data_IF_913176235851
#
_entry.id   IF_913176235851
#
_cell.length_a   1.000
_cell.length_b   1.000
_cell.length_c   1.000
_cell.angle_alpha   90.00
_cell.angle_beta   90.00
_cell.angle_gamma   90.00
#
_symmetry.space_group_name_H-M   'P 1'
#
loop_
_entity.id
_entity.type
_entity.pdbx_description
1 polymer ?
#
# COMPACT_ATOMS: atom_id res chain seq x y z
N UNK A 1 36.43 -36.56 44.23
CA UNK A 1 36.28 -35.89 43.45
C UNK A 1 35.04 -35.81 42.71
N UNK A 2 34.46 -34.67 42.97
CA UNK A 2 32.58 -34.38 42.37
C UNK A 2 32.81 -34.10 41.06
N UNK A 3 32.01 -34.96 39.94
CA UNK A 3 31.76 -34.68 38.33
C UNK A 3 31.29 -33.27 38.30
N UNK A 4 31.48 -32.44 37.62
CA UNK A 4 30.99 -31.40 36.72
C UNK A 4 29.80 -31.56 36.64
N UNK A 5 28.48 -30.93 37.11
CA UNK A 5 27.25 -30.75 36.32
C UNK A 5 27.10 -29.73 34.90
N UNK A 6 26.97 -30.15 34.10
CA UNK A 6 26.80 -29.77 32.54
C UNK A 6 25.62 -28.50 32.79
N UNK A 7 25.66 -27.50 32.96
CA UNK A 7 24.46 -26.49 32.66
C UNK A 7 24.10 -26.04 31.59
N UNK A 8 24.82 -26.24 30.48
CA UNK A 8 24.17 -25.62 29.01
C UNK A 8 23.63 -25.69 28.08
N UNK A 9 22.42 -26.46 28.29
CA UNK A 9 21.48 -26.64 27.35
C UNK A 9 20.36 -26.14 27.45
N UNK A 10 20.37 -25.42 28.68
CA UNK A 10 19.24 -24.39 29.18
C UNK A 10 19.08 -23.06 28.39
N UNK A 11 20.51 -22.25 28.92
CA UNK A 11 20.55 -21.24 28.23
C UNK A 11 20.60 -20.65 26.57
N UNK A 12 21.00 -22.27 25.54
CA UNK A 12 20.52 -21.98 24.37
C UNK A 12 19.22 -22.20 23.74
N UNK A 13 18.31 -22.83 24.45
CA UNK A 13 17.15 -22.91 24.26
C UNK A 13 16.31 -21.87 24.72
N UNK A 14 16.61 -20.54 25.65
CA UNK A 14 16.13 -19.80 25.78
C UNK A 14 16.13 -18.50 25.52
N UNK A 15 17.97 -18.59 24.51
CA UNK A 15 18.10 -17.78 23.26
C UNK A 15 17.39 -18.07 21.89
N UNK A 16 16.87 -18.96 21.43
CA UNK A 16 16.11 -19.74 20.54
C UNK A 16 14.66 -19.13 21.04
N UNK A 17 13.75 -19.01 21.94
CA UNK A 17 12.83 -18.52 22.01
C UNK A 17 12.18 -16.90 21.81
N UNK A 18 13.31 -16.26 22.07
CA UNK A 18 13.28 -14.57 21.85
C UNK A 18 13.43 -13.99 20.13
N UNK A 19 13.66 -15.37 19.49
CA UNK A 19 13.52 -14.61 17.96
C UNK A 19 12.24 -14.93 17.05
N UNK A 20 11.23 -15.23 17.80
CA UNK A 20 10.02 -15.31 17.54
C UNK A 20 8.97 -14.13 17.61
N UNK A 21 9.35 -13.30 18.05
CA UNK A 21 8.16 -11.72 18.15
C UNK A 21 8.79 -10.95 17.81
N UNK A 22 9.54 -11.06 16.62
CA UNK A 22 9.42 -9.97 15.54
C UNK A 22 7.93 -9.87 15.01
N UNK A 23 6.79 -9.26 15.30
CA UNK A 23 6.07 -8.15 14.83
C UNK A 23 6.82 -7.60 14.06
N UNK A 24 7.07 -7.06 13.39
CA UNK A 24 8.07 -5.85 12.82
C UNK A 24 7.21 -4.67 12.95
N UNK A 25 7.14 -3.60 13.62
CA UNK A 25 6.47 -2.36 14.01
C UNK A 25 6.99 -1.73 12.62
N UNK A 26 7.26 -1.63 11.66
CA UNK A 26 7.08 -0.57 10.55
C UNK A 26 7.53 0.55 11.11
N UNK A 27 8.31 1.65 11.69
CA UNK A 27 8.33 2.51 11.87
C UNK A 27 8.80 3.55 11.00
N UNK A 28 8.02 5.00 10.50
CA UNK A 28 8.64 5.99 10.20
C UNK A 28 9.57 6.48 10.50
N UNK A 29 10.82 6.09 9.60
CA UNK A 29 12.33 6.92 10.22
C UNK A 29 11.46 8.68 9.75
N UNK A 30 12.53 9.48 10.49
CA UNK A 30 12.56 10.93 9.81
C UNK A 30 12.89 10.75 8.56
N UNK A 31 12.51 11.26 7.15
CA UNK A 31 12.92 11.30 5.82
C UNK A 31 12.76 9.92 5.15
N UNK A 32 11.57 9.51 5.80
CA UNK A 32 11.25 8.07 4.84
C UNK A 32 10.59 8.99 3.79
N UNK A 33 10.52 8.17 2.79
CA UNK A 33 9.98 8.39 1.30
C UNK A 33 8.27 7.91 1.52
N UNK A 34 7.41 8.76 1.40
CA UNK A 34 6.18 8.12 0.79
C UNK A 34 5.13 8.82 -0.20
N UNK A 35 4.14 8.73 -0.53
CA UNK A 35 3.46 8.42 -1.32
C UNK A 35 2.09 8.46 -1.47
N UNK A 36 1.10 9.71 -2.20
CA UNK A 36 0.24 9.29 -2.24
C UNK A 36 -1.01 8.78 -3.33
N UNK A 37 -1.42 7.62 -3.11
CA UNK A 37 -2.27 6.88 -4.12
C UNK A 37 -3.52 7.03 -3.75
N UNK A 38 -4.19 6.52 -4.90
CA UNK A 38 -5.93 6.21 -4.72
C UNK A 38 -6.26 4.92 -3.90
N UNK A 39 -7.26 4.68 -3.06
CA UNK A 39 -7.42 4.03 -2.91
C UNK A 39 -8.43 3.08 -3.91
N UNK A 40 -7.90 1.84 -3.84
CA UNK A 40 -8.90 0.90 -4.86
C UNK A 40 -10.30 0.93 -5.24
N UNK A 41 -10.87 1.20 -3.69
CA UNK A 41 -12.70 1.35 -3.84
C UNK A 41 -13.16 2.09 -4.26
N UNK A 42 -12.46 3.48 -4.30
CA UNK A 42 -12.50 4.61 -4.87
C UNK A 42 -13.52 4.58 -6.34
N UNK A 43 -14.97 5.42 -5.64
CA UNK A 43 -15.69 5.10 -7.04
C UNK A 43 -15.13 6.23 -8.50
N UNK A 44 -15.77 5.98 -9.39
CA UNK A 44 -15.31 6.72 -10.46
C UNK A 44 -15.36 8.31 -10.77
N UNK A 45 -16.43 8.46 -10.11
CA UNK A 45 -16.79 10.39 -9.99
C UNK A 45 -15.83 10.97 -9.37
N UNK A 46 -15.79 10.19 -8.00
CA UNK A 46 -14.55 10.49 -7.19
C UNK A 46 -13.14 10.81 -7.56
N UNK A 47 -12.81 9.41 -8.63
CA UNK A 47 -11.08 9.78 -9.24
C UNK A 47 -11.19 10.73 -9.83
N UNK A 48 -12.18 10.71 -10.93
CA UNK A 48 -12.67 12.10 -11.57
C UNK A 48 -12.34 13.51 -10.90
N UNK A 49 -12.87 13.65 -9.85
CA UNK A 49 -12.86 15.23 -8.58
C UNK A 49 -11.66 14.94 -8.54
N UNK A 50 -11.21 14.34 -7.88
CA UNK A 50 -9.88 13.94 -7.34
C UNK A 50 -8.69 14.27 -8.16
N UNK A 51 -8.61 13.95 -9.70
CA UNK A 51 -7.95 14.22 -10.65
C UNK A 51 -8.04 15.27 -10.69
N UNK A 52 -9.04 16.28 -11.19
CA UNK A 52 -9.42 17.32 -11.70
C UNK A 52 -8.90 18.32 -10.18
N UNK A 53 -9.39 18.29 -9.12
CA UNK A 53 -8.62 18.97 -8.00
C UNK A 53 -7.26 18.69 -8.17
N UNK A 54 -6.62 18.03 -8.09
CA UNK A 54 -4.91 17.86 -8.08
C UNK A 54 -4.83 18.56 -8.90
N UNK A 55 -4.74 18.65 -10.42
CA UNK A 55 -4.25 19.20 -11.73
C UNK A 55 -4.74 20.75 -11.76
N UNK A 56 -5.75 21.29 -11.18
CA UNK A 56 -5.97 22.55 -10.76
C UNK A 56 -4.68 23.09 -10.22
N UNK A 57 -3.59 22.49 -9.16
CA UNK A 57 -2.94 22.75 -7.84
C UNK A 57 -1.45 23.14 -8.60
N UNK A 58 -1.43 21.54 -9.48
CA UNK A 58 0.08 21.04 -10.11
C UNK A 58 -0.13 21.21 -11.80
N UNK A 59 1.18 20.39 -12.17
CA UNK A 59 0.94 20.63 -14.04
C UNK A 59 0.78 18.82 -13.50
N UNK A 60 -0.48 18.85 -14.68
CA UNK A 60 -0.65 17.07 -15.13
C UNK A 60 0.16 16.94 -16.33
N UNK A 61 0.53 17.40 -17.03
CA UNK A 61 1.28 17.01 -18.66
C UNK A 61 1.91 15.95 -18.53
N UNK A 62 2.69 15.24 -17.43
CA UNK A 62 2.78 13.97 -17.91
C UNK A 62 2.03 12.53 -17.61
N UNK A 63 0.74 13.04 -17.20
CA UNK A 63 -0.37 12.04 -17.64
C UNK A 63 -1.51 12.57 -19.17
N UNK A 64 -1.20 13.29 -19.17
CA UNK A 64 -1.52 13.62 -20.48
C UNK A 64 -1.00 12.79 -22.14
N UNK A 65 -1.55 12.72 -23.52
CA UNK A 65 -0.75 12.01 -24.17
C UNK A 65 0.15 12.29 -24.84
N UNK A 66 1.19 11.32 -25.09
CA UNK A 66 2.83 11.23 -25.06
C UNK A 66 3.33 11.34 -23.81
N UNK A 67 2.83 11.66 -22.61
CA UNK A 67 3.84 12.01 -21.12
C UNK A 67 3.90 10.71 -20.92
N UNK A 68 4.57 10.77 -20.01
CA UNK A 68 5.38 9.41 -19.23
C UNK A 68 4.99 8.44 -18.32
N UNK A 69 3.75 8.88 -17.71
CA UNK A 69 2.75 8.65 -16.89
C UNK A 69 1.23 8.63 -17.71
N UNK A 70 1.24 8.80 -19.17
CA UNK A 70 -0.14 8.62 -19.75
C UNK A 70 -0.69 6.93 -19.92
N UNK A 71 0.03 6.11 -19.67
CA UNK A 71 0.25 4.78 -19.23
C UNK A 71 0.23 3.76 -18.38
N UNK A 72 -0.79 2.92 -17.62
CA UNK A 72 -1.73 2.57 -18.25
C UNK A 72 -2.74 4.17 -18.28
N UNK A 73 -3.35 4.03 -19.93
CA UNK A 73 -4.72 5.07 -19.86
C UNK A 73 -5.55 4.85 -18.97
N UNK A 74 -5.61 4.74 -17.39
CA UNK A 74 -7.17 4.73 -16.52
C UNK A 74 -7.09 5.41 -15.59
N UNK A 75 -8.36 6.15 -15.38
CA UNK A 75 -8.48 7.36 -14.31
C UNK A 75 -7.95 6.88 -12.82
N UNK A 76 -7.83 5.59 -12.27
CA UNK A 76 -7.13 5.59 -10.85
C UNK A 76 -5.65 5.37 -11.14
N UNK A 77 -4.73 5.50 -11.95
CA UNK A 77 -4.00 5.65 -12.44
C UNK A 77 -3.48 7.38 -12.14
N UNK A 78 -4.14 8.00 -13.18
CA UNK A 78 -3.74 9.39 -13.60
C UNK A 78 -4.28 9.75 -12.22
N UNK A 79 -5.19 9.99 -11.94
CA UNK A 79 -5.80 9.95 -9.89
C UNK A 79 -4.70 9.96 -9.08
N UNK A 80 -4.10 8.76 -9.14
CA UNK A 80 -2.95 9.05 -8.10
C UNK A 80 -1.94 9.53 -8.29
N UNK A 81 -1.29 9.57 -10.21
CA UNK A 81 -0.03 10.48 -10.40
C UNK A 81 -0.65 11.81 -9.65
N UNK A 82 -1.47 12.61 -10.17
CA UNK A 82 -1.80 13.76 -9.66
C UNK A 82 -1.82 14.00 -8.14
N UNK A 83 -2.44 13.36 -7.79
CA UNK A 83 -3.12 12.96 -6.24
C UNK A 83 -1.54 13.11 -5.46
N UNK A 84 -0.42 11.99 -6.28
CA UNK A 84 1.23 12.55 -5.44
C UNK A 84 1.51 13.78 -5.55
N UNK A 85 1.33 14.20 -6.80
CA UNK A 85 2.27 15.52 -7.41
C UNK A 85 1.29 16.61 -6.29
N UNK A 86 -0.03 16.65 -6.05
CA UNK A 86 -0.31 17.59 -5.15
C UNK A 86 0.42 17.38 -3.59
N UNK A 87 0.64 16.12 -2.85
CA UNK A 87 0.91 15.81 -1.79
C UNK A 87 2.33 15.91 -1.43
N UNK A 88 2.88 15.90 -2.70
CA UNK A 88 4.47 16.27 -2.68
C UNK A 88 4.31 17.63 -2.66
N UNK A 89 3.75 18.66 -3.94
CA UNK A 89 3.79 19.76 -3.67
C UNK A 89 3.50 20.34 -2.14
N UNK A 90 2.27 19.95 -1.42
CA UNK A 90 1.65 20.57 0.09
C UNK A 90 2.57 20.08 0.86
N UNK A 91 4.12 19.40 0.97
CA UNK A 91 5.10 19.09 2.04
C UNK A 91 4.41 17.55 2.79
N UNK A 92 3.35 16.62 1.97
CA UNK A 92 3.63 15.84 2.71
C UNK A 92 2.91 15.26 3.79
N UNK A 93 1.79 16.47 4.43
CA UNK A 93 0.97 16.38 5.61
C UNK A 93 0.16 15.15 4.96
N UNK A 94 -0.45 14.29 6.02
CA UNK A 94 -1.35 13.23 5.93
C UNK A 94 -2.25 13.67 5.31
N UNK A 95 -3.24 14.68 5.60
CA UNK A 95 -4.12 15.64 5.53
C UNK A 95 -4.11 16.21 3.84
N UNK A 96 -3.14 16.07 3.51
CA UNK A 96 -2.87 16.24 1.82
C UNK A 96 -3.02 15.09 0.78
N UNK A 97 -3.18 14.01 1.49
CA UNK A 97 -3.56 12.53 0.73
C UNK A 97 -4.33 11.93 1.02
N UNK A 98 -5.85 13.32 1.92
CA UNK A 98 -6.70 12.96 2.21
C UNK A 98 -8.35 12.34 1.40
N UNK A 99 -7.95 13.74 0.44
CA UNK A 99 -8.95 13.62 -0.57
C UNK A 99 -10.08 12.78 -0.26
N UNK A 100 -10.84 13.10 0.98
CA UNK A 100 -12.32 12.75 1.22
C UNK A 100 -12.39 11.20 1.46
N UNK A 101 -11.18 11.04 2.31
CA UNK A 101 -11.16 9.49 2.52
C UNK A 101 -10.86 8.54 1.10
N UNK A 102 -10.80 9.09 -0.12
CA UNK A 102 -10.19 8.33 -1.22
C UNK A 102 -8.70 8.29 -1.49
N UNK A 103 -7.44 8.90 -0.64
CA UNK A 103 -6.45 8.75 -0.93
C UNK A 103 -5.55 7.64 0.35
N UNK A 104 -4.41 7.05 -0.05
CA UNK A 104 -3.64 6.38 1.05
C UNK A 104 -2.40 6.83 0.85
N UNK A 105 -1.87 7.20 1.82
CA UNK A 105 -0.15 6.85 1.61
C UNK A 105 0.10 5.62 2.08
N UNK A 106 1.19 5.59 1.26
CA UNK A 106 1.74 4.56 0.83
C UNK A 106 3.38 4.25 1.00
N UNK A 107 4.37 3.88 1.90
CA UNK A 107 5.51 3.33 2.22
C UNK A 107 6.50 2.52 0.97
N UNK A 108 5.40 2.16 0.33
CA UNK A 108 6.17 1.77 -1.33
C UNK A 108 5.88 2.92 -2.17
N UNK A 109 7.47 2.54 -3.23
CA UNK A 109 7.56 3.48 -4.67
C UNK A 109 6.33 3.14 -5.56
N UNK A 110 5.25 3.70 -5.44
CA UNK A 110 4.19 3.40 -6.86
C UNK A 110 4.49 3.41 -8.52
N UNK A 111 5.87 4.24 -8.36
CA UNK A 111 6.45 4.06 -10.07
C UNK A 111 6.44 2.67 -10.71
N UNK A 112 6.52 2.92 -12.19
CA UNK A 112 6.51 1.69 -13.08
C UNK A 112 6.89 1.81 -14.47
N UNK A 113 7.86 1.29 -14.85
CA UNK A 113 8.72 1.60 -15.72
C UNK A 113 8.59 3.23 -16.03
N UNK A 114 8.24 3.92 -17.58
CA UNK A 114 8.52 5.03 -17.51
C UNK A 114 8.02 6.23 -16.49
N UNK A 115 7.09 5.52 -15.85
CA UNK A 115 6.08 6.45 -14.97
C UNK A 115 6.85 6.71 -13.86
N UNK A 116 7.40 7.77 -13.19
CA UNK A 116 8.36 8.16 -11.81
C UNK A 116 7.18 9.09 -11.45
N UNK A 117 6.76 8.32 -9.83
CA UNK A 117 6.17 9.45 -8.86
C UNK A 117 7.29 9.82 -7.97
N UNK A 118 7.28 11.27 -8.01
CA UNK A 118 7.99 11.84 -7.12
C UNK A 118 8.01 11.39 -5.74
N UNK A 119 9.37 11.75 -5.47
CA UNK A 119 8.98 11.84 -3.65
C UNK A 119 10.24 12.74 -3.37
N UNK A 120 9.85 13.99 -2.67
CA UNK A 120 11.05 14.60 -2.25
C UNK A 120 11.39 14.05 -1.22
N UNK A 121 12.78 14.04 -1.36
CA UNK A 121 13.43 12.92 -0.16
C UNK A 121 14.17 13.46 0.77
N UNK A 122 14.14 14.47 0.88
CA UNK A 122 15.10 15.49 2.27
C UNK A 122 14.26 16.85 2.33
N UNK A 123 12.99 17.05 2.99
CA UNK A 123 12.91 17.84 3.63
C UNK A 123 12.90 17.31 5.59
N UNK A 124 14.42 17.90 5.77
CA UNK A 124 14.48 17.97 7.50
C UNK A 124 13.10 18.67 8.00
N UNK A 125 11.92 18.45 7.79
CA UNK A 125 11.12 18.43 8.78
C UNK A 125 11.14 18.28 10.10
N UNK A 126 11.48 19.48 10.97
CA UNK A 126 11.77 19.36 12.67
C UNK A 126 10.22 18.52 12.86
N UNK A 127 9.58 17.56 13.07
CA UNK A 127 8.64 16.71 13.16
C UNK A 127 8.88 15.75 13.73
N UNK A 128 9.34 15.97 15.47
CA UNK A 128 8.90 14.98 15.95
C UNK A 128 7.87 14.26 16.77
N UNK A 129 7.46 13.19 15.35
CA UNK A 129 6.75 12.10 15.79
C UNK A 129 6.67 10.91 15.19
N UNK A 130 7.64 10.88 16.43
CA UNK A 130 8.06 8.94 16.08
C UNK A 130 6.56 8.12 16.07
N UNK A 131 5.73 8.19 15.24
CA UNK A 131 4.16 7.42 15.31
C UNK A 131 5.08 6.10 15.02
N UNK A 132 4.94 5.05 15.68
CA UNK A 132 4.99 3.49 15.26
C UNK A 132 3.60 3.27 14.34
N UNK A 133 3.86 3.07 13.38
CA UNK A 133 2.85 2.65 13.10
C UNK A 133 2.38 0.94 12.90
N UNK A 134 1.55 1.02 13.58
CA UNK A 134 1.19 -0.42 14.70
C UNK A 134 0.45 -0.78 13.45
N UNK A 135 -0.28 -0.61 12.33
CA UNK A 135 -0.92 -1.84 11.41
C UNK A 135 -0.53 -0.92 9.42
N UNK A 136 -0.69 -2.20 9.26
CA UNK A 136 -0.54 -1.58 7.91
C UNK A 136 -1.07 -2.59 7.15
N UNK A 137 -1.56 -2.50 5.25
CA UNK A 137 -2.26 -3.20 4.51
C UNK A 137 -1.49 -3.15 3.15
N UNK A 138 -1.82 -4.18 2.49
CA UNK A 138 -1.20 -4.40 1.26
C UNK A 138 -2.25 -3.85 0.23
N UNK A 139 -2.10 -2.97 -0.91
CA UNK A 139 -3.15 -2.69 -2.00
C UNK A 139 -2.59 -3.05 -3.49
N UNK A 140 -2.86 -2.87 -4.46
CA UNK A 140 -2.53 -2.80 -5.77
C UNK A 140 -2.00 -1.44 -6.33
N UNK A 141 -0.68 -1.88 -7.17
CA UNK A 141 -0.30 -0.24 -7.77
C UNK A 141 -1.13 -0.14 -8.88
N UNK A 142 -1.07 0.93 -8.74
CA UNK A 142 -2.10 2.09 -10.18
C UNK A 142 -2.03 1.72 -10.92
N UNK A 143 -0.62 1.27 -11.45
CA UNK A 143 -0.60 0.71 -12.46
C UNK A 143 -0.01 -0.66 -13.44
N UNK A 144 -0.78 -1.57 -12.30
CA UNK A 144 -0.82 -2.96 -12.65
C UNK A 144 -1.96 -3.41 -13.26
N UNK A 145 -1.04 -4.57 -15.02
CA UNK A 145 -2.17 -4.79 -15.87
C UNK A 145 -3.38 -5.82 -15.03
N UNK A 146 -4.47 -5.77 -15.94
CA UNK A 146 -5.47 -6.61 -15.39
C UNK A 146 -5.32 -7.98 -15.66
N UNK A 147 -4.08 -8.56 -16.42
CA UNK A 147 -3.64 -9.82 -16.02
C UNK A 147 -3.30 -10.27 -15.46
N UNK A 148 -2.40 -9.24 -14.81
CA UNK A 148 -1.65 -9.23 -13.23
C UNK A 148 -2.58 -9.28 -12.52
N UNK A 149 -3.35 -8.52 -11.96
CA UNK A 149 -4.54 -8.33 -11.17
C UNK A 149 -5.04 -9.97 -10.97
N UNK A 150 -5.45 -10.06 -11.79
CA UNK A 150 -5.95 -11.47 -12.09
C UNK A 150 -5.14 -12.74 -11.27
N UNK A 151 -3.93 -13.19 -11.67
CA UNK A 151 -3.17 -13.58 -11.30
C UNK A 151 -2.76 -13.56 -9.51
N UNK A 152 -2.31 -12.59 -9.42
CA UNK A 152 -2.53 -11.87 -7.80
C UNK A 152 -4.26 -12.36 -6.93
N UNK A 153 -5.01 -12.31 -7.63
CA UNK A 153 -6.29 -12.70 -7.20
C UNK A 153 -5.95 -14.16 -7.09
N UNK A 154 -5.96 -14.84 -7.98
CA UNK A 154 -5.70 -16.34 -8.11
C UNK A 154 -4.82 -17.39 -6.95
N UNK A 155 -3.64 -16.17 -7.34
CA UNK A 155 -2.54 -16.75 -6.01
C UNK A 155 -3.01 -16.40 -4.61
N UNK A 156 -3.68 -15.17 -4.43
CA UNK A 156 -3.98 -14.93 -3.14
C UNK A 156 -4.99 -15.84 -2.72
N UNK A 157 -6.16 -16.29 -3.83
CA UNK A 157 -7.39 -16.88 -3.16
C UNK A 157 -7.21 -18.72 -3.13
N UNK A 158 -6.04 -18.74 -3.18
CA UNK A 158 -5.54 -20.39 -2.86
C UNK A 158 -4.76 -20.38 -1.74
N UNK A 159 -4.46 -19.41 -1.28
CA UNK A 159 -4.21 -19.41 0.29
C UNK A 159 -5.44 -18.86 1.47
N UNK A 160 -6.27 -17.70 1.13
CA UNK A 160 -7.25 -17.31 1.99
C UNK A 160 -8.23 -17.72 1.31
N UNK A 161 -9.61 -17.13 2.05
CA UNK A 161 -10.57 -17.45 2.13
C UNK A 161 -11.22 -16.07 1.11
N UNK A 162 -11.87 -16.01 -0.09
CA UNK A 162 -11.75 -15.65 -0.51
C UNK A 162 -13.35 -15.14 -0.99
N UNK A 163 -14.18 -15.64 -0.46
CA UNK A 163 -15.74 -15.47 -0.01
C UNK A 163 -15.97 -14.29 -0.27
N UNK A 164 -15.64 -12.99 0.12
CA UNK A 164 -16.26 -11.95 0.50
C UNK A 164 -15.67 -11.03 -1.01
N UNK A 165 -15.21 -11.36 -1.90
CA UNK A 165 -15.07 -10.50 -3.39
C UNK A 165 -15.91 -11.33 -4.14
N UNK A 166 -16.95 -12.72 -3.88
CA UNK A 166 -17.96 -13.05 -4.62
C UNK A 166 -19.19 -12.52 -4.91
N UNK A 167 -20.43 -13.26 -5.37
CA UNK A 167 -21.33 -12.62 -5.29
C UNK A 167 -22.31 -12.47 -4.44
N UNK A 168 -22.80 -11.61 -4.06
CA UNK A 168 -23.36 -11.46 -2.28
C UNK A 168 -22.08 -11.07 -0.96
N UNK A 169 -21.02 -10.92 -1.76
CA UNK A 169 -19.97 -10.82 -0.38
C UNK A 169 -20.01 -9.48 0.06
N UNK A 170 -18.91 -9.23 0.97
CA UNK A 170 -19.04 -7.59 1.16
C UNK A 170 -18.22 -6.80 0.55
N UNK A 171 -17.29 -7.19 0.13
CA UNK A 171 -16.36 -7.07 -0.78
C UNK A 171 -16.33 -7.13 -2.16
N UNK A 172 -17.86 -7.53 -2.46
CA UNK A 172 -17.75 -7.62 -3.96
C UNK A 172 -18.01 -6.11 -5.13
N UNK A 173 -18.34 -5.14 -4.45
CA UNK A 173 -18.65 -4.08 -4.97
C UNK A 173 -17.52 -3.17 -4.48
N UNK A 174 -17.03 -2.37 -5.34
CA UNK A 174 -16.97 -2.15 -6.81
C UNK A 174 -16.60 -3.73 -7.49
N UNK A 175 -17.42 -4.17 -8.25
CA UNK A 175 -17.02 -4.48 -9.33
C UNK A 175 -15.83 -4.81 -10.08
N UNK A 176 -14.88 -4.14 -9.85
CA UNK A 176 -13.27 -4.33 -10.31
C UNK A 176 -12.33 -4.99 -10.34
N UNK A 177 -11.47 -5.61 -10.85
CA UNK A 177 -10.37 -6.31 -10.86
C UNK A 177 -9.46 -5.64 -9.94
N UNK A 178 -9.42 -4.45 -10.02
CA UNK A 178 -8.06 -3.74 -8.82
C UNK A 178 -9.08 -3.74 -7.30
N UNK A 179 -10.01 -3.88 -6.95
CA UNK A 179 -10.42 -3.65 -5.76
C UNK A 179 -10.74 -5.33 -5.45
N UNK A 180 -10.84 -5.93 -5.94
CA UNK A 180 -10.82 -8.00 -5.83
C UNK A 180 -9.06 -8.06 -6.10
N UNK A 181 -8.74 -7.36 -6.27
CA UNK A 181 -7.00 -7.82 -6.31
C UNK A 181 -6.85 -7.25 -4.96
N UNK A 182 -6.74 -5.90 -4.72
CA UNK A 182 -6.31 -5.17 -3.15
C UNK A 182 -6.52 -6.28 -1.91
N UNK A 183 -7.89 -6.38 -2.42
CA UNK A 183 -8.71 -7.40 -0.91
C UNK A 183 -8.09 -8.64 -1.04
N UNK A 184 -7.53 -9.14 -1.81
CA UNK A 184 -7.26 -10.66 -1.94
C UNK A 184 -5.52 -10.90 -1.17
N UNK A 185 -5.15 -9.91 -2.03
CA UNK A 185 -3.55 -9.36 -1.55
C UNK A 185 -3.49 -8.75 -0.41
N UNK A 186 -4.66 -8.25 0.66
CA UNK A 186 -4.21 -7.77 2.16
C UNK A 186 -4.47 -8.90 2.97
N UNK A 187 -5.96 -9.82 2.68
CA UNK A 187 -6.10 -10.86 2.73
C UNK A 187 -5.11 -11.94 2.93
N UNK A 188 -3.85 -11.95 2.09
CA UNK A 188 -2.62 -12.61 2.01
C UNK A 188 -1.48 -12.31 2.82
N UNK A 189 -1.56 -10.88 3.13
CA UNK A 189 -0.44 -10.28 3.50
C UNK A 189 -0.97 -10.66 5.26
N UNK A 190 -2.29 -10.23 5.22
CA UNK A 190 -2.48 -9.72 7.19
C UNK A 190 -2.25 -11.47 7.25
N UNK A 191 -2.58 -12.72 6.85
CA UNK A 191 -2.53 -13.98 7.04
C UNK A 191 -1.11 -14.63 7.25
N UNK A 192 0.00 -13.68 6.51
CA UNK A 192 1.42 -14.10 6.32
C UNK A 192 2.23 -13.22 7.37
N UNK A 193 1.47 -12.21 8.29
CA UNK A 193 2.12 -11.89 9.68
C UNK A 193 2.69 -10.00 9.08
N UNK A 194 2.26 -9.66 7.64
CA UNK A 194 2.67 -8.18 7.28
C UNK A 194 4.30 -8.11 6.98
N UNK A 195 4.48 -8.89 6.62
CA UNK A 195 6.20 -8.87 6.28
C UNK A 195 6.12 -8.39 4.54
N UNK A 196 7.38 -7.20 4.47
CA UNK A 196 7.41 -6.36 3.13
C UNK A 196 7.19 -7.28 1.79
N UNK A 197 7.45 -8.57 2.43
CA UNK A 197 7.89 -9.64 0.96
C UNK A 197 6.82 -10.64 0.49
N UNK A 198 5.60 -10.51 1.90
CA UNK A 198 4.31 -10.99 1.64
C UNK A 198 3.33 -9.66 0.78
N UNK A 199 3.91 -8.63 0.54
CA UNK A 199 3.18 -7.25 -0.48
C UNK A 199 3.88 -7.05 -1.74
N UNK A 200 4.95 -7.92 -2.11
CA UNK A 200 5.35 -7.67 -3.27
C UNK A 200 4.91 -7.77 -4.40
N UNK A 201 4.23 -9.52 -4.55
CA UNK A 201 3.29 -9.66 -5.80
C UNK A 201 3.73 -9.18 -6.90
N UNK A 202 5.23 -9.50 -7.06
CA UNK A 202 6.37 -9.39 -8.08
C UNK A 202 6.43 -7.77 -8.55
N UNK A 203 6.24 -7.05 -7.42
CA UNK A 203 6.55 -5.54 -7.88
C UNK A 203 4.99 -4.48 -8.04
N UNK A 204 4.15 -5.36 -7.77
CA UNK A 204 2.63 -5.20 -8.13
C UNK A 204 2.19 -4.46 -6.45
N UNK A 205 2.50 -4.74 -5.70
CA UNK A 205 1.58 -4.33 -4.43
C UNK A 205 2.35 -3.23 -3.71
N UNK A 206 1.50 -2.44 -2.66
CA UNK A 206 1.79 -0.81 -2.37
C UNK A 206 1.80 -1.94 -0.91
N UNK A 207 2.40 -1.49 0.31
CA UNK A 207 2.08 -1.20 1.66
C UNK A 207 1.76 0.09 1.91
N UNK A 208 -0.02 0.53 2.31
CA UNK A 208 -0.09 1.46 3.08
C UNK A 208 -0.49 1.52 4.44
N UNK A 209 -0.62 2.66 4.70
CA UNK A 209 -0.83 2.95 6.55
C UNK A 209 -2.01 3.02 6.74
N UNK A 210 -2.88 3.61 6.17
CA UNK A 210 -4.58 3.45 6.72
C UNK A 210 -5.11 1.77 5.77
N UNK A 211 -6.13 1.87 6.65
CA UNK A 211 -7.42 0.73 5.99
C UNK A 211 -8.07 1.31 5.20
N UNK A 212 -7.66 0.31 3.89
CA UNK A 212 -8.47 0.88 2.45
C UNK A 212 -10.11 0.73 2.20
N UNK A 213 -10.61 -0.04 3.44
CA UNK A 213 -12.06 -0.62 3.72
C UNK A 213 -12.84 0.88 3.21
N UNK A 214 -13.98 0.33 2.75
CA UNK A 214 -14.78 1.08 2.29
C UNK A 214 -16.69 0.52 2.94
N UNK A 215 -17.65 1.58 3.58
CA UNK A 215 -18.95 0.76 3.81
C UNK A 215 -18.68 -0.50 4.45
N UNK A 216 -19.04 -1.72 4.50
CA UNK A 216 -18.82 -2.76 4.99
C UNK A 216 -18.04 -3.91 4.91
N UNK A 217 -16.89 -3.40 3.08
CA UNK A 217 -15.89 -4.13 3.26
C UNK A 217 -14.68 -3.61 4.27
N UNK A 218 -14.11 -4.97 4.73
CA UNK A 218 -13.13 -4.23 5.95
C UNK A 218 -11.77 -5.12 5.14
N UNK A 219 -10.77 -4.62 5.36
CA UNK A 219 -9.59 -5.17 4.86
C UNK A 219 -8.51 -5.77 6.20
#
# INVERSE_FOLDING_TARGET
MPKPTSTLPFLSLLLMLSYFNLGGNLKVANGQKTWCVVNPLTRHAELLANLDYACNHVGCSQIQQGGSCFYPNTYIHHASFAMNLYYQYMGRHEVDCNFTNSGLISLSDPSSGSCTYESDGDIEGNGTSENEISETWCVVKPTTEDYMLQENINFSCNHVDCSPIKDGGSCFQPTTLMNHAAFAMNLYYQSTGRGSTSCDFRGTGLIVTRDPGYGNCTF
#
